data_IF_580781893703
#
_entry.id   IF_580781893703
#
_cell.length_a   1.000
_cell.length_b   1.000
_cell.length_c   1.000
_cell.angle_alpha   90.00
_cell.angle_beta   90.00
_cell.angle_gamma   90.00
#
_symmetry.space_group_name_H-M   'P 1'
#
loop_
_entity.id
_entity.type
_entity.pdbx_description
1 polymer ?
#
# COMPACT_ATOMS: atom_id res chain seq x y z
N UNK A 1 -6.08 10.30 -19.18
CA UNK A 1 -6.18 9.20 -17.92
C UNK A 1 -7.03 8.36 -17.70
N UNK A 2 -7.61 7.29 -18.24
CA UNK A 2 -8.41 6.69 -17.41
C UNK A 2 -8.00 6.57 -15.68
N UNK A 3 -9.29 6.41 -15.08
CA UNK A 3 -9.52 6.35 -13.97
C UNK A 3 -8.08 5.27 -13.22
N UNK A 4 -7.96 5.00 -12.08
CA UNK A 4 -7.24 4.11 -11.76
C UNK A 4 -8.05 2.53 -11.34
N UNK A 5 -9.08 2.55 -11.71
CA UNK A 5 -10.45 1.47 -11.44
C UNK A 5 -10.05 1.07 -12.71
N UNK A 6 -10.35 1.99 -13.51
CA UNK A 6 -10.54 1.29 -15.36
C UNK A 6 -9.47 0.38 -15.49
N UNK A 7 -8.61 1.17 -15.16
CA UNK A 7 -6.36 0.21 -15.17
C UNK A 7 -6.64 -0.83 -14.80
N UNK A 8 -7.46 -0.64 -13.25
CA UNK A 8 -7.23 -2.36 -12.63
C UNK A 8 -7.75 -3.01 -13.21
N UNK A 9 -9.27 -2.99 -13.53
CA UNK A 9 -10.02 -4.02 -14.30
C UNK A 9 -9.58 -4.26 -15.74
N UNK A 10 -8.64 -3.28 -16.63
CA UNK A 10 -8.24 -3.35 -18.00
C UNK A 10 -6.89 -4.94 -17.46
N UNK A 11 -5.95 -4.22 -16.47
CA UNK A 11 -4.87 -5.46 -15.90
C UNK A 11 -5.66 -6.55 -15.34
N UNK A 12 -6.49 -6.69 -14.94
CA UNK A 12 -7.58 -8.04 -14.32
C UNK A 12 -7.71 -8.76 -15.50
N UNK A 13 -8.41 -8.31 -16.59
CA UNK A 13 -8.66 -8.72 -17.99
C UNK A 13 -7.40 -9.20 -18.45
N UNK A 14 -6.29 -8.92 -18.79
CA UNK A 14 -5.09 -9.45 -19.24
C UNK A 14 -4.59 -10.21 -18.16
N UNK A 15 -4.73 -10.46 -17.03
CA UNK A 15 -3.98 -11.22 -16.54
C UNK A 15 -4.72 -12.39 -16.57
N UNK A 16 -6.15 -12.37 -16.42
CA UNK A 16 -6.66 -13.62 -16.36
C UNK A 16 -6.16 -14.48 -17.68
N UNK A 17 -6.13 -14.09 -18.99
CA UNK A 17 -5.46 -14.56 -20.17
C UNK A 17 -3.95 -15.44 -19.40
N UNK A 18 -3.54 -15.15 -18.20
CA UNK A 18 -2.43 -16.06 -17.73
C UNK A 18 -3.15 -16.82 -16.62
N UNK A 19 -4.16 -17.58 -16.31
CA UNK A 19 -4.54 -18.01 -15.38
C UNK A 19 -4.68 -19.31 -15.72
N UNK A 20 -4.61 -20.18 -15.31
CA UNK A 20 -4.74 -21.93 -15.66
C UNK A 20 -6.05 -22.03 -15.24
N UNK A 21 -6.67 -23.22 -15.92
CA UNK A 21 -8.00 -23.59 -15.39
C UNK A 21 -8.49 -23.83 -14.00
N UNK A 22 -9.39 -23.32 -14.00
CA UNK A 22 -9.96 -22.94 -12.46
C UNK A 22 -9.35 -21.91 -11.68
N UNK A 23 -8.31 -21.38 -11.75
CA UNK A 23 -7.66 -20.28 -11.09
C UNK A 23 -8.73 -18.91 -11.37
N UNK A 24 -8.59 -17.93 -10.35
CA UNK A 24 -9.41 -16.73 -10.28
C UNK A 24 -8.63 -15.75 -10.51
N UNK A 25 -7.85 -14.50 -10.65
CA UNK A 25 -7.85 -13.28 -10.47
C UNK A 25 -7.76 -12.88 -8.94
N UNK A 26 -7.76 -12.80 -7.87
CA UNK A 26 -8.33 -12.41 -6.67
C UNK A 26 -7.62 -11.35 -6.89
N UNK A 27 -6.82 -10.88 -6.56
CA UNK A 27 -6.49 -9.39 -6.74
C UNK A 27 -5.44 -8.41 -7.49
N UNK A 28 -5.33 -7.19 -7.91
CA UNK A 28 -3.87 -6.63 -8.66
C UNK A 28 -3.69 -5.21 -7.94
N UNK A 29 -2.65 -5.31 -7.73
CA UNK A 29 -1.48 -3.97 -6.78
C UNK A 29 -1.40 -3.53 -7.84
N UNK A 30 -1.72 -2.01 -7.94
CA UNK A 30 -0.91 -1.10 -8.78
C UNK A 30 0.36 -0.84 -8.40
N UNK A 31 1.53 -0.49 -8.96
CA UNK A 31 2.40 0.13 -8.26
C UNK A 31 3.23 0.98 -9.46
N UNK A 32 3.76 2.10 -9.15
CA UNK A 32 4.96 2.45 -9.78
C UNK A 32 6.04 2.85 -9.00
N UNK A 33 7.09 2.04 -9.14
CA UNK A 33 8.62 1.78 -8.46
C UNK A 33 9.13 3.32 -8.44
N UNK A 34 9.61 3.54 -9.86
CA UNK A 34 9.78 4.64 -10.28
C UNK A 34 9.08 5.61 -11.14
N UNK A 35 9.28 6.64 -11.48
CA UNK A 35 8.64 7.65 -11.98
C UNK A 35 7.95 7.13 -13.43
N UNK A 36 6.97 7.19 -13.65
CA UNK A 36 6.43 6.30 -14.84
C UNK A 36 6.29 5.00 -15.84
N UNK A 37 7.07 4.21 -14.56
CA UNK A 37 7.28 2.77 -14.62
C UNK A 37 6.01 1.93 -13.92
N UNK A 38 4.65 1.69 -14.87
CA UNK A 38 3.73 0.97 -14.14
C UNK A 38 4.01 -0.46 -13.88
N UNK A 39 4.01 -1.23 -12.92
CA UNK A 39 4.02 -3.00 -12.57
C UNK A 39 2.99 -3.32 -11.60
N UNK A 40 1.96 -3.80 -12.27
CA UNK A 40 0.78 -4.46 -11.38
C UNK A 40 1.20 -5.75 -11.23
N UNK A 41 1.12 -5.79 -9.17
CA UNK A 41 0.75 -7.39 -9.23
C UNK A 41 -0.44 -8.01 -9.09
N UNK A 42 -0.30 -9.09 -9.61
CA UNK A 42 -1.74 -10.24 -9.75
C UNK A 42 -1.60 -11.50 -8.78
N UNK A 43 -2.00 -11.02 -8.02
CA UNK A 43 -2.47 -12.14 -7.28
C UNK A 43 -3.43 -13.44 -7.77
N UNK A 44 -3.46 -14.39 -7.85
CA UNK A 44 -4.38 -15.44 -8.02
C UNK A 44 -4.63 -16.93 -7.83
N UNK A 45 -5.66 -17.10 -7.17
CA UNK A 45 -5.89 -18.13 -5.80
C UNK A 45 -6.46 -19.03 -7.08
N UNK A 46 -6.39 -20.53 -6.57
CA UNK A 46 -6.61 -21.51 -7.33
C UNK A 46 -7.74 -22.10 -6.16
N UNK A 47 -8.24 -23.34 -6.90
CA UNK A 47 -9.54 -23.86 -6.07
C UNK A 47 -9.01 -24.62 -4.56
N UNK A 48 -7.85 -24.96 -4.40
CA UNK A 48 -7.17 -25.22 -3.50
C UNK A 48 -6.71 -24.46 -2.51
N UNK A 49 -6.98 -23.16 -2.36
CA UNK A 49 -6.30 -21.77 -2.18
C UNK A 49 -5.09 -21.53 -1.87
N UNK A 50 -4.40 -22.18 -2.51
CA UNK A 50 -2.92 -21.97 -3.05
C UNK A 50 -2.65 -20.30 -3.94
N UNK A 51 -1.68 -19.41 -3.80
CA UNK A 51 -1.65 -18.28 -4.22
C UNK A 51 -0.58 -18.30 -5.11
N UNK A 52 -0.76 -17.81 -6.17
CA UNK A 52 0.88 -17.91 -7.38
C UNK A 52 0.43 -16.56 -8.04
N UNK A 53 1.65 -15.78 -8.44
CA UNK A 53 1.54 -14.52 -8.76
C UNK A 53 2.29 -14.34 -10.17
N UNK A 54 1.91 -13.25 -10.79
CA UNK A 54 2.30 -12.70 -11.75
C UNK A 54 2.34 -11.18 -11.76
N UNK A 55 3.73 -10.43 -12.09
CA UNK A 55 3.68 -9.40 -12.44
C UNK A 55 3.42 -8.42 -14.15
N UNK A 56 2.59 -7.32 -14.41
CA UNK A 56 2.67 -6.83 -15.39
C UNK A 56 2.89 -5.85 -15.65
N UNK A 57 3.89 -5.47 -16.87
CA UNK A 57 3.99 -3.99 -17.11
C UNK A 57 2.92 -2.81 -17.29
N UNK A 58 3.06 -2.11 -17.78
CA UNK A 58 1.89 -0.72 -18.53
C UNK A 58 1.46 -0.98 -19.41
N UNK A 59 1.83 -2.35 -20.08
CA UNK A 59 1.20 -2.25 -21.90
C UNK A 59 0.74 -4.06 -21.80
N UNK A 60 0.50 -4.26 -20.13
CA UNK A 60 -0.09 -6.16 -20.22
C UNK A 60 0.78 -7.03 -20.09
N UNK A 61 1.90 -6.92 -20.09
CA UNK A 61 3.36 -7.98 -20.63
C UNK A 61 3.86 -7.97 -19.22
N UNK A 62 3.76 -9.61 -19.22
CA UNK A 62 4.62 -10.88 -18.27
C UNK A 62 6.12 -9.73 -17.47
N UNK A 63 6.21 -9.09 -16.65
CA UNK A 63 7.64 -8.93 -16.29
C UNK A 63 8.33 -10.13 -15.81
N UNK A 64 9.78 -9.99 -16.62
CA UNK A 64 10.21 -11.64 -16.47
C UNK A 64 11.59 -11.22 -15.53
N UNK A 65 12.23 -9.29 -15.50
CA UNK A 65 13.17 -9.31 -14.79
C UNK A 65 12.74 -9.48 -13.24
N UNK A 66 13.80 -10.33 -12.73
CA UNK A 66 13.87 -10.52 -10.89
C UNK A 66 13.88 -9.00 -10.12
N UNK A 67 14.80 -8.48 -10.62
CA UNK A 67 15.15 -6.47 -9.71
C UNK A 67 13.87 -5.90 -9.98
N UNK A 68 13.05 -6.19 -11.48
CA UNK A 68 11.59 -5.24 -11.60
C UNK A 68 10.96 -5.65 -10.43
N UNK A 69 10.33 -7.06 -10.70
CA UNK A 69 9.71 -7.53 -10.01
C UNK A 69 9.94 -7.26 -7.95
N UNK A 70 11.13 -7.02 -7.75
CA UNK A 70 11.23 -6.92 -6.46
C UNK A 70 11.13 -5.38 -6.26
N UNK A 71 11.38 -4.53 -6.83
CA UNK A 71 11.16 -2.84 -7.26
C UNK A 71 9.49 -3.13 -6.21
N UNK A 72 8.79 -3.10 -7.60
CA UNK A 72 7.52 -3.66 -7.79
C UNK A 72 6.78 -3.81 -6.51
N UNK A 73 7.37 -5.46 -5.86
CA UNK A 73 6.39 -6.31 -4.46
C UNK A 73 7.39 -4.71 -3.26
N UNK A 74 8.51 -4.51 -2.78
CA UNK A 74 8.63 -3.25 -2.31
C UNK A 74 7.95 -2.30 -2.04
N UNK A 75 7.90 -1.15 -2.75
CA UNK A 75 6.63 -0.64 -2.87
C UNK A 75 5.69 -0.91 -2.69
N UNK A 76 4.97 -1.98 -3.40
CA UNK A 76 3.67 -2.60 -2.81
C UNK A 76 3.41 -2.60 -1.17
N UNK A 77 4.47 -3.46 -0.49
CA UNK A 77 4.84 -3.76 0.25
C UNK A 77 5.22 -2.79 1.17
N UNK A 78 5.92 -1.62 1.56
CA UNK A 78 5.95 -0.77 2.43
C UNK A 78 4.97 0.52 2.28
N UNK A 79 4.24 0.42 1.07
CA UNK A 79 2.63 1.65 1.18
C UNK A 79 1.80 1.10 1.65
N UNK A 80 1.59 -0.50 1.93
CA UNK A 80 0.94 -1.10 2.82
C UNK A 80 1.20 -0.94 4.51
N UNK A 81 2.34 -1.26 4.82
CA UNK A 81 2.68 -1.37 6.23
C UNK A 81 2.79 0.24 6.59
N UNK A 82 3.09 1.06 5.41
CA UNK A 82 3.08 2.60 5.69
C UNK A 82 1.38 3.57 6.56
N UNK A 83 0.54 2.51 5.07
CA UNK A 83 -0.78 2.77 5.25
C UNK A 83 -1.77 2.45 6.91
N UNK A 84 -1.22 0.54 7.45
CA UNK A 84 -1.76 0.29 8.28
C UNK A 84 -0.68 1.05 9.88
N UNK A 85 0.42 1.22 9.54
CA UNK A 85 1.22 2.35 10.40
C UNK A 85 0.56 3.43 10.96
N UNK A 86 0.24 4.28 9.86
CA UNK A 86 -0.13 5.59 9.89
C UNK A 86 -2.11 5.25 10.51
N UNK A 87 -2.69 4.32 10.95
CA UNK A 87 -3.55 4.09 11.96
C UNK A 87 -4.94 3.12 10.75
N UNK A 88 -4.21 2.66 10.01
CA UNK A 88 -4.80 1.68 9.40
C UNK A 88 -6.41 1.41 9.84
N UNK A 89 -7.59 2.10 9.24
CA UNK A 89 -8.70 2.14 9.80
C UNK A 89 -9.21 2.70 11.27
N UNK A 90 -8.17 2.66 12.07
CA UNK A 90 -8.33 3.26 13.26
C UNK A 90 -8.52 5.07 13.70
N UNK A 91 -8.01 5.19 11.99
CA UNK A 91 -8.02 6.82 11.91
C UNK A 91 -9.06 7.81 11.98
N UNK A 92 -10.40 6.86 11.25
CA UNK A 92 -11.57 7.46 11.75
C UNK A 92 -12.25 7.57 13.01
N UNK A 93 -11.86 6.71 13.83
CA UNK A 93 -11.89 6.63 14.96
C UNK A 93 -11.21 7.66 16.05
N UNK A 94 -9.92 7.91 15.69
CA UNK A 94 -9.00 8.93 16.70
C UNK A 94 -10.17 9.92 16.36
N UNK A 95 -10.42 10.34 15.00
CA UNK A 95 -10.60 11.66 14.43
C UNK A 95 -11.94 11.96 15.30
N UNK A 96 -13.03 10.96 15.41
CA UNK A 96 -14.49 11.55 16.52
C UNK A 96 -13.69 11.69 17.32
N UNK A 97 -12.75 10.70 18.25
CA UNK A 97 -12.51 11.19 19.40
C UNK A 97 -12.06 12.40 19.83
N UNK A 98 -11.16 12.70 18.85
CA UNK A 98 -10.57 14.57 18.85
C UNK A 98 -11.22 15.26 18.77
N UNK A 99 -12.50 15.09 17.99
CA UNK A 99 -13.86 15.98 18.15
C UNK A 99 -14.20 15.84 19.17
N UNK A 100 -14.92 14.84 20.01
CA UNK A 100 -15.71 14.41 21.68
C UNK A 100 -14.55 15.42 22.37
N UNK A 101 -13.48 15.04 22.10
CA UNK A 101 -12.55 15.54 23.60
C UNK A 101 -12.25 17.25 23.46
N UNK A 102 -12.29 18.29 22.42
CA UNK A 102 -12.48 19.44 21.56
C UNK A 102 -13.72 19.73 22.57
N UNK A 103 -15.33 18.89 22.14
CA UNK A 103 -16.20 19.52 22.36
C UNK A 103 -16.53 19.60 23.77
N UNK A 104 -15.96 18.70 24.80
CA UNK A 104 -15.74 18.73 25.93
C UNK A 104 -15.23 19.42 26.87
N UNK A 105 -13.64 19.14 26.63
CA UNK A 105 -12.39 19.63 27.19
C UNK A 105 -11.69 20.81 26.72
N UNK A 106 -12.34 20.91 25.13
CA UNK A 106 -11.17 21.73 24.82
C UNK A 106 -9.54 22.19 24.85
N UNK A 107 -8.60 21.13 25.32
CA UNK A 107 -7.32 21.35 25.88
C UNK A 107 -6.44 21.60 24.98
N UNK A 108 -5.50 22.62 24.89
CA UNK A 108 -4.59 23.30 24.33
C UNK A 108 -3.63 22.74 23.18
N UNK A 109 -4.07 22.83 21.82
CA UNK A 109 -3.40 22.42 20.72
C UNK A 109 -4.53 21.22 19.88
N UNK A 110 -5.61 21.18 20.38
CA UNK A 110 -7.00 19.79 20.15
C UNK A 110 -7.20 20.07 18.57
N UNK A 111 -6.94 21.41 18.18
CA UNK A 111 -7.66 21.88 16.81
C UNK A 111 -6.09 21.73 15.47
N UNK A 112 -5.18 22.06 16.63
CA UNK A 112 -4.15 21.19 15.25
C UNK A 112 -4.17 19.70 15.53
N UNK A 113 -3.78 19.12 16.41
CA UNK A 113 -4.15 17.79 16.06
C UNK A 113 -5.54 17.18 15.45
N UNK A 114 -6.46 17.84 15.41
CA UNK A 114 -7.84 17.31 14.51
C UNK A 114 -7.44 17.42 13.15
N UNK A 115 -6.66 18.93 12.72
CA UNK A 115 -6.71 18.80 11.00
C UNK A 115 -5.26 18.65 11.19
N UNK A 116 -4.41 17.80 11.49
CA UNK A 116 -3.61 16.87 11.63
C UNK A 116 -3.96 15.44 11.09
N UNK A 117 -5.01 14.94 11.91
CA UNK A 117 -5.37 13.54 11.86
C UNK A 117 -6.36 13.55 10.50
N UNK A 118 -7.08 15.03 10.03
CA UNK A 118 -7.71 15.15 9.28
C UNK A 118 -6.77 14.90 7.26
N UNK A 119 -5.80 15.54 7.79
CA UNK A 119 -4.80 15.70 6.90
C UNK A 119 -3.82 14.46 6.34
N UNK A 120 -3.46 13.86 7.17
CA UNK A 120 -3.32 12.03 7.35
C UNK A 120 -4.61 10.82 6.40
N UNK A 121 -5.84 11.44 7.26
CA UNK A 121 -6.74 10.45 6.83
C UNK A 121 -7.22 11.33 4.49
N UNK A 122 -6.65 12.15 4.57
CA UNK A 122 -6.81 12.64 3.32
C UNK A 122 -5.71 11.88 2.53
N UNK A 123 -4.39 12.04 2.84
CA UNK A 123 -3.32 11.33 1.95
C UNK A 123 -3.61 9.57 2.19
N UNK A 124 -3.65 8.76 2.98
CA UNK A 124 -3.80 7.60 3.33
C UNK A 124 -5.58 7.13 2.30
N UNK A 125 -6.38 8.08 1.94
CA UNK A 125 -7.29 8.40 1.32
C UNK A 125 -8.33 6.58 1.51
N UNK A 126 -9.20 6.61 0.32
CA UNK A 126 -9.84 4.95 -0.01
C UNK A 126 -8.96 4.28 -1.14
N UNK A 127 -8.93 3.32 -1.07
CA UNK A 127 -8.74 2.15 -1.89
C UNK A 127 -9.79 2.13 -3.31
N UNK A 128 -9.07 2.29 -4.38
CA UNK A 128 -7.99 1.60 -5.03
C UNK A 128 -6.32 2.69 -4.49
N UNK A 129 -5.35 2.20 -4.47
CA UNK A 129 -4.43 3.28 -4.25
C UNK A 129 -2.91 3.04 -5.57
N UNK A 130 -2.77 3.70 -5.83
CA UNK A 130 -1.01 3.36 -6.56
C UNK A 130 -0.32 3.85 -5.40
N UNK A 131 0.62 2.43 -5.11
CA UNK A 131 1.42 2.49 -4.50
C UNK A 131 2.81 3.04 -5.09
N UNK A 132 3.48 3.94 -4.67
CA UNK A 132 5.10 4.79 -5.30
C UNK A 132 5.24 5.57 -3.77
N UNK A 133 7.29 5.62 -4.04
CA UNK A 133 7.85 6.05 -3.26
C UNK A 133 7.02 7.57 -3.05
N UNK A 134 6.87 8.27 -3.44
CA UNK A 134 6.11 9.54 -3.40
C UNK A 134 5.16 9.77 -2.53
N UNK A 135 4.31 8.32 -2.37
CA UNK A 135 3.52 8.19 -1.80
C UNK A 135 3.94 8.11 -0.30
N UNK A 136 4.55 7.33 0.21
CA UNK A 136 5.66 6.31 1.10
C UNK A 136 6.01 7.73 2.20
N UNK A 137 6.23 8.84 0.94
CA UNK A 137 7.35 10.03 1.57
C UNK A 137 6.11 11.15 2.46
N UNK A 138 4.68 10.91 1.66
CA UNK A 138 3.55 11.73 1.45
C UNK A 138 2.54 11.07 3.23
N UNK A 139 2.81 10.15 3.07
CA UNK A 139 2.05 9.39 4.45
C UNK A 139 2.85 9.55 5.54
N UNK A 140 4.31 9.12 5.25
CA UNK A 140 5.52 9.62 6.87
C UNK A 140 5.29 11.04 7.39
N UNK A 141 5.19 12.09 6.26
CA UNK A 141 5.06 13.28 6.81
C UNK A 141 4.06 13.79 7.17
N UNK A 142 2.81 12.98 7.01
CA UNK A 142 1.63 13.41 7.66
C UNK A 142 1.13 12.67 8.87
N UNK A 143 1.96 11.47 8.71
CA UNK A 143 1.64 10.57 10.61
C UNK A 143 2.56 11.46 11.24
N UNK A 144 3.98 11.68 10.73
CA UNK A 144 5.21 12.33 11.66
C UNK A 144 4.30 13.91 12.40
N UNK A 145 3.87 14.25 11.37
CA UNK A 145 2.89 15.60 11.68
C UNK A 145 2.08 15.62 12.92
N UNK A 146 1.31 14.47 12.60
CA UNK A 146 0.21 13.61 13.79
C UNK A 146 0.56 13.70 15.14
N UNK A 147 1.84 12.55 15.28
CA UNK A 147 2.67 12.44 16.30
C UNK A 147 3.05 12.95 16.55
N UNK A 148 3.52 14.25 16.25
CA UNK A 148 3.45 15.55 16.74
C UNK A 148 2.84 16.17 17.55
N UNK A 149 1.56 16.55 16.88
CA UNK A 149 0.87 17.37 18.16
C UNK A 149 -0.24 16.27 19.17
N UNK A 150 -0.16 14.83 18.70
CA UNK A 150 -0.47 14.15 20.06
C UNK A 150 0.13 14.53 21.35
N UNK A 151 1.81 13.96 20.71
CA UNK A 151 2.94 13.75 21.65
C UNK A 151 4.17 14.26 21.34
N UNK A 152 4.59 15.42 21.46
CA UNK A 152 5.79 16.24 20.99
C UNK A 152 7.33 15.34 21.71
N UNK A 153 7.02 14.85 22.52
CA UNK A 153 7.99 14.51 23.49
C UNK A 153 8.34 12.76 23.10
N UNK A 154 7.32 12.32 22.25
CA UNK A 154 7.61 11.03 21.62
C UNK A 154 8.50 10.69 20.58
N UNK A 155 8.59 8.85 21.01
CA UNK A 155 9.53 8.77 19.33
C UNK A 155 8.49 8.44 18.37
N UNK A 156 8.83 8.10 16.89
CA UNK A 156 7.77 8.06 15.93
C UNK A 156 7.26 6.39 15.99
N UNK A 157 5.89 5.78 16.82
CA UNK A 157 5.59 4.50 16.06
C UNK A 157 5.56 4.46 14.90
N UNK A 158 5.71 5.26 14.05
CA UNK A 158 5.07 5.02 12.19
C UNK A 158 6.89 4.34 12.25
N UNK A 159 7.49 5.23 12.62
CA UNK A 159 8.95 5.24 11.86
C UNK A 159 9.18 3.58 12.78
N UNK A 160 9.35 3.59 13.74
CA UNK A 160 9.64 1.88 14.54
C UNK A 160 8.44 1.32 13.74
N UNK A 161 7.43 1.27 12.92
CA UNK A 161 7.10 0.31 12.34
C UNK A 161 7.88 0.25 10.82
N UNK A 162 8.14 1.40 10.65
CA UNK A 162 8.76 1.11 9.08
C UNK A 162 10.10 0.24 9.27
N UNK A 163 10.81 0.34 10.36
CA UNK A 163 12.00 0.16 10.66
C UNK A 163 11.78 -1.43 10.42
N UNK A 164 10.78 -2.42 11.11
CA UNK A 164 11.07 -3.44 11.18
C UNK A 164 10.09 -3.95 9.77
N UNK A 165 9.84 -3.24 8.79
CA UNK A 165 9.47 -4.04 8.06
C UNK A 165 10.22 -4.71 7.04
N UNK A 166 11.95 -5.02 7.04
CA UNK A 166 12.29 -5.42 5.98
C UNK A 166 12.30 -6.77 5.94
N UNK A 167 11.66 -7.49 7.02
CA UNK A 167 11.52 -8.94 7.49
C UNK A 167 10.60 -9.13 6.67
N UNK A 168 9.38 -8.90 6.61
CA UNK A 168 8.42 -8.78 5.89
C UNK A 168 8.60 -8.79 4.56
N UNK A 169 9.18 -7.47 3.93
CA UNK A 169 9.64 -7.39 2.48
C UNK A 169 10.13 -8.50 2.46
N UNK A 170 11.14 -9.05 2.81
CA UNK A 170 12.08 -9.95 2.31
C UNK A 170 11.33 -11.71 2.25
N UNK A 171 10.39 -11.36 3.03
CA UNK A 171 9.17 -13.28 3.38
C UNK A 171 8.22 -12.74 1.69
N UNK A 172 7.75 -12.00 1.66
CA UNK A 172 6.45 -11.65 0.42
C UNK A 172 7.70 -11.95 -0.97
N UNK A 173 8.02 -11.16 -0.92
CA UNK A 173 9.64 -10.93 -1.97
C UNK A 173 10.04 -12.71 -2.30
N UNK A 174 10.61 -13.52 -1.47
CA UNK A 174 10.34 -15.31 -1.76
C UNK A 174 8.97 -16.01 -1.83
N UNK A 175 8.01 -15.37 -0.87
CA UNK A 175 6.58 -15.82 -1.67
C UNK A 175 6.63 -15.81 -2.90
N UNK A 176 6.21 -14.94 -3.31
CA UNK A 176 5.92 -14.29 -4.50
C UNK A 176 7.14 -14.62 -5.58
N UNK A 177 8.28 -14.73 -5.80
CA UNK A 177 9.29 -15.48 -6.56
C UNK A 177 9.13 -16.80 -6.81
N UNK A 178 8.75 -17.51 -5.43
CA UNK A 178 8.23 -18.93 -5.32
C UNK A 178 7.07 -19.90 -5.80
N UNK A 179 6.04 -18.82 -5.74
CA UNK A 179 5.04 -18.66 -6.59
C UNK A 179 4.86 -18.22 -8.28
N UNK A 180 5.90 -17.57 -8.68
CA UNK A 180 5.82 -16.95 -10.00
C UNK A 180 5.30 -17.40 -11.30
N UNK A 181 4.43 -16.86 -11.67
CA UNK A 181 3.87 -17.90 -12.92
C UNK A 181 4.35 -18.15 -14.15
N UNK A 182 5.88 -17.61 -14.78
CA UNK A 182 6.93 -17.25 -15.82
C UNK A 182 8.61 -16.98 -15.22
N UNK A 183 8.97 -18.14 -16.00
CA UNK A 183 10.63 -17.91 -15.57
C UNK A 183 11.29 -16.31 -15.22
N UNK A 184 11.79 -16.25 -14.36
CA UNK A 184 12.14 -14.86 -13.82
C UNK A 184 13.90 -14.81 -14.26
N UNK A 185 14.83 -14.02 -14.90
CA UNK A 185 16.09 -13.69 -15.36
C UNK A 185 16.65 -13.28 -13.85
#
# INVERSE_FOLDING_TARGET
>A
MAALADELERIAALAAGHARAGDRVSAVIPTEPFPGKRVSLCAFDDADGYRSWLALDGDGRAVTGRRELRDAVTVAVLCEIATDAAGGGDLDDLIERLRELRETEAPPGIEDAEEAAHALRRVVGEPPQLATPARLDEIGTAARRLEQELDPGSGSPFAAAMRSAEGAVAELQREIEGGYRVPLD
#
